data_IF_713801704992
#
_entry.id   IF_713801704992
#
_cell.length_a   1.000
_cell.length_b   1.000
_cell.length_c   1.000
_cell.angle_alpha   90.00
_cell.angle_beta   90.00
_cell.angle_gamma   90.00
#
_symmetry.space_group_name_H-M   'P 1'
#
loop_
_entity.id
_entity.type
_entity.pdbx_description
1 polymer ?
#
# COMPACT_ATOMS: atom_id res chain seq x y z
N UNK A 1 -4.25 35.88 -1.91
CA UNK A 1 -4.94 35.47 -1.34
C UNK A 1 -5.60 34.40 -2.12
N UNK A 2 -6.62 34.39 -3.27
CA UNK A 2 -6.76 33.47 -4.66
C UNK A 2 -5.97 32.38 -5.04
N UNK A 3 -4.71 33.05 -5.31
CA UNK A 3 -3.96 31.98 -5.75
C UNK A 3 -3.20 30.93 -4.77
N UNK A 4 -3.20 31.70 -3.29
CA UNK A 4 -2.79 30.61 -1.93
C UNK A 4 -3.86 29.84 -1.89
N UNK A 5 -5.24 30.02 -2.02
CA UNK A 5 -6.56 29.14 -1.46
C UNK A 5 -6.47 27.97 -2.88
N UNK A 6 -6.33 28.24 -4.21
CA UNK A 6 -6.12 27.55 -5.48
C UNK A 6 -5.07 26.76 -4.91
N UNK A 7 -4.16 27.07 -4.50
CA UNK A 7 -2.73 26.42 -4.50
C UNK A 7 -3.04 25.33 -3.38
N UNK A 8 -3.68 25.15 -2.34
CA UNK A 8 -4.32 24.72 -0.93
C UNK A 8 -5.19 23.94 -1.18
N UNK A 9 -6.33 24.29 -2.29
CA UNK A 9 -7.49 23.60 -2.39
C UNK A 9 -7.29 22.91 -3.67
N UNK A 10 -6.83 23.29 -4.58
CA UNK A 10 -6.55 22.46 -5.34
C UNK A 10 -4.91 21.50 -5.64
N UNK A 11 -4.74 21.81 -4.37
CA UNK A 11 -3.39 20.94 -4.45
C UNK A 11 -3.64 20.29 -5.57
N UNK A 12 -2.63 19.73 -6.50
CA UNK A 12 -2.71 19.11 -7.56
C UNK A 12 -1.93 17.92 -7.40
N UNK A 13 -2.73 17.34 -6.31
CA UNK A 13 -1.24 15.99 -5.55
C UNK A 13 -1.97 14.90 -6.20
N UNK A 14 -0.87 14.18 -6.85
CA UNK A 14 -0.90 12.56 -7.47
C UNK A 14 -1.95 12.07 -7.21
N UNK A 15 -2.29 12.04 -5.46
CA UNK A 15 -3.49 11.30 -4.91
C UNK A 15 -4.66 11.47 -5.80
N UNK A 16 -5.05 12.61 -6.43
CA UNK A 16 -6.27 13.27 -6.72
C UNK A 16 -6.34 13.24 -7.97
N UNK A 17 -5.34 13.07 -8.68
CA UNK A 17 -5.01 12.83 -10.25
C UNK A 17 -5.31 11.34 -10.42
N UNK A 18 -4.77 10.64 -9.41
CA UNK A 18 -4.90 8.85 -9.39
C UNK A 18 -6.68 8.66 -9.12
N UNK A 19 -7.28 9.61 -8.22
CA UNK A 19 -8.43 9.23 -8.40
C UNK A 19 -9.71 9.98 -9.17
N UNK A 20 -9.22 10.57 -9.95
CA UNK A 20 -10.10 11.40 -11.76
C UNK A 20 -9.56 10.33 -12.56
N UNK A 21 -8.38 9.87 -12.73
CA UNK A 21 -8.08 8.53 -13.57
C UNK A 21 -8.83 7.26 -12.58
N UNK A 22 -9.05 6.83 -12.01
CA UNK A 22 -10.04 5.76 -11.97
C UNK A 22 -10.78 6.09 -11.93
N UNK A 23 -11.56 7.13 -11.35
CA UNK A 23 -12.93 7.42 -11.93
C UNK A 23 -13.30 7.43 -13.33
N UNK A 24 -12.13 7.72 -14.32
CA UNK A 24 -12.23 7.68 -16.00
C UNK A 24 -12.46 6.21 -16.60
N UNK A 25 -11.33 5.44 -15.76
CA UNK A 25 -11.36 4.24 -16.54
C UNK A 25 -12.72 3.39 -15.71
N UNK A 26 -13.14 3.64 -15.09
CA UNK A 26 -14.23 2.88 -14.20
C UNK A 26 -15.92 3.27 -14.82
N UNK A 27 -15.56 4.55 -15.92
CA UNK A 27 -16.91 4.09 -16.64
C UNK A 27 -17.02 3.41 -17.52
N UNK A 28 -18.30 2.93 -17.52
CA UNK A 28 -18.74 2.04 -18.26
C UNK A 28 -20.32 2.08 -18.29
N UNK A 29 -21.25 1.71 -19.78
CA UNK A 29 -22.42 2.15 -20.28
C UNK A 29 -23.54 1.40 -18.95
N UNK A 30 -24.12 2.73 -18.65
CA UNK A 30 -25.33 2.03 -17.39
C UNK A 30 -26.21 1.25 -18.61
N UNK A 31 -27.31 0.60 -17.54
CA UNK A 31 -28.21 0.26 -18.72
C UNK A 31 -29.23 0.71 -19.50
N UNK A 32 -29.69 2.04 -18.54
CA UNK A 32 -30.71 3.11 -18.61
C UNK A 32 -29.44 4.19 -19.55
N UNK A 33 -28.38 4.67 -19.63
CA UNK A 33 -27.72 5.43 -20.46
C UNK A 33 -27.99 5.11 -22.09
N UNK A 34 -28.39 5.97 -22.49
CA UNK A 34 -28.13 6.58 -24.24
C UNK A 34 -26.23 6.85 -24.20
N UNK A 35 -25.88 6.52 -25.85
CA UNK A 35 -24.35 6.60 -26.15
C UNK A 35 -24.15 8.02 -25.64
N UNK A 36 -24.90 8.89 -25.96
CA UNK A 36 -24.77 10.46 -25.52
C UNK A 36 -24.11 10.43 -24.64
N UNK A 37 -25.00 9.98 -23.58
CA UNK A 37 -24.94 10.37 -22.18
C UNK A 37 -23.69 10.02 -21.54
N UNK A 38 -23.20 9.07 -22.43
CA UNK A 38 -21.49 7.68 -22.17
C UNK A 38 -20.77 9.34 -22.89
N UNK A 39 -20.68 9.30 -23.89
CA UNK A 39 -19.86 10.41 -24.27
C UNK A 39 -19.46 11.41 -23.57
N UNK A 40 -20.37 12.44 -23.33
CA UNK A 40 -20.59 13.58 -22.57
C UNK A 40 -19.72 13.31 -20.89
N UNK A 41 -20.31 12.09 -20.43
CA UNK A 41 -19.49 11.66 -19.11
C UNK A 41 -18.13 11.20 -18.98
N UNK A 42 -17.38 10.60 -20.70
CA UNK A 42 -16.14 10.42 -20.77
C UNK A 42 -15.50 11.95 -20.88
N UNK A 43 -16.48 12.74 -21.51
CA UNK A 43 -15.73 13.83 -21.85
C UNK A 43 -15.36 14.69 -20.77
N UNK A 44 -16.72 14.97 -19.84
CA UNK A 44 -16.61 15.38 -18.24
C UNK A 44 -15.25 15.00 -17.80
N UNK A 45 -15.38 13.75 -17.63
CA UNK A 45 -14.07 13.24 -16.76
C UNK A 45 -12.93 13.28 -17.19
N UNK A 46 -12.73 13.59 -18.43
CA UNK A 46 -11.09 13.80 -19.12
C UNK A 46 -10.88 15.19 -19.00
N UNK A 47 -12.11 16.21 -18.88
CA UNK A 47 -12.31 17.72 -18.82
C UNK A 47 -11.26 17.69 -17.00
N UNK A 48 -12.04 17.39 -16.27
CA UNK A 48 -11.19 17.07 -14.69
C UNK A 48 -9.66 16.81 -14.53
N UNK A 49 -9.55 15.45 -15.35
CA UNK A 49 -8.06 15.23 -15.23
C UNK A 49 -7.32 16.58 -15.81
N UNK A 50 -7.58 17.11 -17.09
CA UNK A 50 -6.84 17.99 -17.86
C UNK A 50 -6.90 19.73 -16.66
N UNK A 51 -7.81 20.02 -15.82
CA UNK A 51 -8.15 21.23 -15.01
C UNK A 51 -7.39 20.71 -13.74
N UNK A 52 -6.80 19.71 -13.57
CA UNK A 52 -5.96 19.14 -12.35
C UNK A 52 -4.65 18.81 -12.31
N UNK A 53 -3.77 19.40 -13.72
CA UNK A 53 -2.92 19.50 -14.95
C UNK A 53 -2.11 20.86 -14.68
N UNK A 54 -1.06 21.17 -13.98
CA UNK A 54 -0.53 22.37 -14.11
C UNK A 54 -0.74 22.89 -15.71
N UNK A 55 -0.43 24.34 -16.33
CA UNK A 55 -0.16 24.44 -17.29
C UNK A 55 0.91 24.71 -18.46
N UNK A 56 1.96 24.09 -17.70
CA UNK A 56 3.28 23.63 -18.03
C UNK A 56 3.02 22.10 -18.53
N UNK A 57 2.13 21.29 -18.62
CA UNK A 57 2.15 20.08 -18.61
C UNK A 57 2.27 19.44 -19.80
N UNK A 58 2.91 18.56 -19.91
CA UNK A 58 3.56 18.23 -21.28
C UNK A 58 3.63 16.88 -21.36
N UNK A 59 3.32 16.04 -22.88
CA UNK A 59 3.00 14.37 -22.86
C UNK A 59 4.49 13.99 -22.69
N UNK A 60 5.31 14.23 -21.97
CA UNK A 60 6.31 13.38 -21.62
C UNK A 60 5.69 13.26 -20.01
N UNK A 61 4.89 14.38 -19.22
CA UNK A 61 4.73 14.19 -17.78
C UNK A 61 3.22 13.43 -17.92
N UNK A 62 2.56 13.56 -18.51
CA UNK A 62 1.32 12.41 -19.02
C UNK A 62 1.61 11.00 -19.09
N UNK A 63 2.91 10.39 -19.81
CA UNK A 63 3.44 9.21 -20.08
C UNK A 63 3.63 8.19 -18.60
N UNK A 64 4.49 9.42 -17.78
CA UNK A 64 5.33 9.53 -16.65
C UNK A 64 4.24 8.89 -15.61
N UNK A 65 2.77 9.59 -15.64
CA UNK A 65 2.34 9.55 -14.64
C UNK A 65 1.65 8.39 -14.92
N UNK A 66 0.93 8.14 -16.08
CA UNK A 66 0.16 7.03 -16.30
C UNK A 66 0.78 5.78 -16.02
N UNK A 67 2.17 5.57 -16.51
CA UNK A 67 3.09 4.57 -15.93
C UNK A 67 3.30 4.26 -14.76
N UNK A 68 3.09 5.49 -13.86
CA UNK A 68 3.41 5.13 -12.56
C UNK A 68 1.92 5.06 -12.03
N UNK A 69 0.52 5.29 -12.44
CA UNK A 69 -0.87 4.94 -12.09
C UNK A 69 -1.11 3.35 -12.93
N UNK A 70 -0.25 3.00 -13.53
CA UNK A 70 -0.65 1.73 -14.02
C UNK A 70 -0.33 0.29 -12.97
N UNK A 71 1.54 0.70 -12.46
CA UNK A 71 1.91 0.24 -11.66
C UNK A 71 0.91 0.18 -10.27
N UNK A 72 0.74 1.16 -9.68
CA UNK A 72 -0.18 1.20 -8.38
C UNK A 72 -1.45 0.64 -8.36
N UNK A 73 -2.28 0.84 -9.48
CA UNK A 73 -3.42 -0.33 -9.92
C UNK A 73 -3.00 -1.95 -9.91
N UNK A 74 -1.97 -2.17 -10.65
CA UNK A 74 -1.57 -3.51 -10.50
C UNK A 74 -0.98 -4.15 -9.45
N UNK A 75 -1.38 -3.51 -8.18
CA UNK A 75 -0.72 -4.10 -6.82
C UNK A 75 -2.14 -4.77 -6.17
N UNK A 76 -2.16 -6.13 -5.47
CA UNK A 76 -3.22 -6.25 -4.84
C UNK A 76 -3.50 -5.74 -3.37
N UNK A 77 -4.82 -6.12 -2.91
CA UNK A 77 -5.35 -5.28 -1.90
C UNK A 77 -4.71 -5.24 -0.39
N UNK A 78 -4.00 -6.46 -0.90
CA UNK A 78 -3.00 -6.45 0.37
C UNK A 78 -2.31 -5.19 0.72
N UNK A 79 -1.63 -4.52 -0.36
CA UNK A 79 -0.79 -3.17 -0.39
C UNK A 79 -1.85 -2.12 -0.21
N UNK A 80 -2.77 -2.20 -0.30
CA UNK A 80 -3.64 -0.99 0.65
C UNK A 80 -3.13 0.18 1.42
N UNK A 81 -2.07 -0.16 2.15
CA UNK A 81 -1.82 0.63 3.02
C UNK A 81 -0.50 1.76 2.72
N UNK A 82 0.32 0.19 1.67
CA UNK A 82 1.13 1.42 0.99
C UNK A 82 0.51 1.66 -0.12
N UNK A 83 -0.47 1.77 -0.97
CA UNK A 83 -0.79 2.36 -2.25
C UNK A 83 -1.25 3.55 -0.98
N UNK A 84 -1.96 3.88 -0.45
CA UNK A 84 -2.66 5.16 0.80
C UNK A 84 -1.38 5.63 0.83
N UNK A 85 -0.53 5.25 1.42
CA UNK A 85 1.07 6.15 1.51
C UNK A 85 1.64 6.87 0.38
N UNK A 86 1.82 6.26 -0.78
CA UNK A 86 2.45 6.79 -1.66
C UNK A 86 1.37 7.97 -2.41
N UNK A 87 -0.08 7.50 -2.55
CA UNK A 87 -0.69 8.88 -2.82
C UNK A 87 -0.46 9.92 -2.01
N UNK A 88 -0.48 9.99 -0.71
CA UNK A 88 -0.08 11.09 0.03
C UNK A 88 1.00 11.62 -0.30
N UNK A 89 1.90 11.29 -1.00
CA UNK A 89 3.23 12.03 -1.65
C UNK A 89 3.17 12.88 -2.34
N UNK A 90 3.94 13.83 -2.14
CA UNK A 90 3.75 15.28 -2.94
C UNK A 90 4.03 15.17 -4.92
N UNK A 91 4.97 14.44 -4.87
CA UNK A 91 5.11 13.55 -6.30
C UNK A 91 5.18 12.30 -6.60
N UNK A 92 4.21 11.55 -7.17
CA UNK A 92 4.49 10.67 -7.95
C UNK A 92 5.31 10.83 -9.62
N UNK A 93 6.48 10.65 -9.36
CA UNK A 93 7.43 10.47 -10.17
C UNK A 93 7.55 8.85 -10.69
N UNK A 94 7.92 8.40 -11.41
CA UNK A 94 8.36 7.34 -11.68
C UNK A 94 9.27 6.71 -11.28
N UNK A 95 10.38 7.57 -10.99
CA UNK A 95 11.48 6.89 -10.28
C UNK A 95 11.22 7.10 -8.38
N UNK A 96 10.98 7.64 -8.03
CA UNK A 96 10.09 7.67 -6.72
C UNK A 96 9.53 6.29 -6.46
N UNK A 97 8.55 6.41 -7.28
CA UNK A 97 7.15 4.83 -7.09
C UNK A 97 8.82 3.51 -7.29
N UNK A 98 9.48 3.70 -8.28
CA UNK A 98 10.26 2.70 -8.32
C UNK A 98 10.79 2.41 -7.32
N UNK A 99 11.36 3.29 -6.54
CA UNK A 99 12.28 3.34 -5.21
C UNK A 99 11.19 3.57 -4.26
N UNK A 100 10.11 3.34 -4.27
CA UNK A 100 9.24 2.93 -2.85
C UNK A 100 8.76 1.66 -2.74
N UNK A 101 8.76 0.94 -3.84
CA UNK A 101 8.32 -0.51 -4.60
C UNK A 101 9.93 -1.29 -3.86
N UNK A 102 10.81 -0.69 -4.53
CA UNK A 102 11.74 -1.64 -3.53
C UNK A 102 12.49 -1.58 -2.05
N UNK A 103 11.80 0.00 -1.96
CA UNK A 103 12.08 0.33 -0.09
C UNK A 103 10.75 -1.03 0.81
N UNK A 104 9.95 -0.97 -0.25
CA UNK A 104 8.81 -1.67 0.55
C UNK A 104 9.23 -3.09 0.22
N UNK A 105 9.54 -4.13 -0.66
CA UNK A 105 9.60 -5.36 -0.79
C UNK A 105 10.93 -5.64 0.10
N UNK A 106 11.71 -4.85 0.14
CA UNK A 106 12.97 -4.49 1.29
C UNK A 106 12.40 -4.93 2.83
N UNK A 107 11.49 -3.90 3.33
CA UNK A 107 10.95 -3.95 4.25
C UNK A 107 9.83 -4.80 4.72
N UNK A 108 9.07 -5.65 3.79
CA UNK A 108 8.16 -6.73 3.29
C UNK A 108 9.37 -8.16 3.47
N UNK A 109 10.20 -8.08 2.99
CA UNK A 109 11.19 -9.50 3.21
C UNK A 109 11.85 -9.28 4.68
N UNK A 110 12.31 -8.31 4.99
CA UNK A 110 13.00 -8.27 6.62
C UNK A 110 11.70 -8.08 7.78
N UNK A 111 10.43 -8.38 7.36
CA UNK A 111 9.52 -8.65 7.99
C UNK A 111 8.92 -9.89 8.51
N UNK A 112 9.70 -10.58 7.12
CA UNK A 112 9.09 -11.80 7.32
C UNK A 112 10.21 -12.74 7.69
N UNK A 113 11.87 -12.18 7.49
CA UNK A 113 12.94 -12.75 8.72
C UNK A 113 12.95 -12.85 10.09
N UNK A 114 11.98 -11.08 10.45
CA UNK A 114 12.07 -11.14 11.68
C UNK A 114 11.19 -11.81 12.45
N UNK A 115 10.06 -11.90 11.93
CA UNK A 115 8.81 -12.50 12.09
C UNK A 115 9.00 -14.11 12.45
N UNK A 116 10.19 -14.89 11.51
CA UNK A 116 10.19 -16.03 11.33
C UNK A 116 11.46 -16.00 12.71
N UNK A 117 12.52 -14.94 12.74
CA UNK A 117 13.22 -15.34 14.13
C UNK A 117 12.77 -14.95 15.05
N UNK A 118 11.98 -14.17 15.29
CA UNK A 118 10.98 -14.00 16.69
C UNK A 118 9.72 -15.42 16.76
N UNK A 119 9.46 -15.66 16.04
CA UNK A 119 8.88 -17.37 16.19
C UNK A 119 9.23 -18.01 16.51
N UNK A 120 10.85 -18.19 15.86
CA UNK A 120 11.91 -19.27 16.29
C UNK A 120 12.29 -18.88 17.97
N UNK A 121 12.63 -17.83 17.68
CA UNK A 121 13.10 -17.22 19.44
C UNK A 121 11.83 -17.31 20.45
N UNK A 122 10.49 -17.22 20.51
CA UNK A 122 9.38 -17.79 20.97
C UNK A 122 9.36 -19.15 21.67
N UNK A 123 9.40 -20.28 20.50
CA UNK A 123 9.49 -21.19 20.11
C UNK A 123 10.57 -21.74 21.19
N UNK A 124 11.66 -21.52 21.11
CA UNK A 124 12.93 -21.93 21.77
C UNK A 124 12.96 -21.50 23.29
N UNK A 125 12.24 -20.29 23.67
CA UNK A 125 11.95 -19.95 24.26
C UNK A 125 10.90 -20.56 25.28
N UNK A 126 9.85 -21.07 24.56
CA UNK A 126 8.66 -22.32 25.50
C UNK A 126 8.96 -23.38 25.36
N UNK A 127 10.78 -24.35 24.48
CA UNK A 127 10.86 -25.07 24.50
C UNK A 127 11.92 -25.09 25.74
N UNK A 128 12.55 -24.06 26.32
CA UNK A 128 13.22 -23.96 27.36
C UNK A 128 12.03 -24.03 29.05
N UNK A 129 10.99 -24.00 29.00
CA UNK A 129 10.08 -23.73 29.39
C UNK A 129 9.13 -24.97 30.01
N UNK A 130 9.15 -25.97 28.81
CA UNK A 130 8.47 -27.07 29.02
C UNK A 130 9.22 -28.22 29.66
N UNK A 131 8.68 -29.07 30.51
CA UNK A 131 8.51 -30.03 31.21
C UNK A 131 8.03 -31.12 30.54
N UNK A 132 9.05 -32.11 29.43
CA UNK A 132 8.16 -33.30 28.85
C UNK A 132 6.86 -34.14 29.35
N UNK A 133 6.87 -33.91 30.64
CA UNK A 133 5.96 -35.10 31.52
C UNK A 133 4.49 -34.59 31.64
N UNK A 134 4.46 -33.62 31.82
CA UNK A 134 3.23 -32.48 32.48
C UNK A 134 3.14 -31.60 31.39
N UNK A 135 1.62 -31.41 30.36
CA UNK A 135 0.91 -30.30 30.17
C UNK A 135 0.90 -29.29 31.27
N UNK A 136 1.19 -28.64 32.00
CA UNK A 136 1.02 -27.49 32.96
C UNK A 136 2.44 -26.79 32.95
N UNK A 137 2.02 -25.65 32.14
CA UNK A 137 3.33 -24.93 32.62
C UNK A 137 3.47 -23.97 34.02
N UNK A 138 5.51 -24.16 33.97
CA UNK A 138 5.63 -23.23 35.17
C UNK A 138 6.98 -23.89 35.71
N UNK A 139 7.45 -25.01 35.54
CA UNK A 139 8.63 -25.49 35.92
C UNK A 139 10.07 -25.66 35.17
N UNK A 140 11.10 -25.50 35.43
CA UNK A 140 12.42 -26.22 34.08
C UNK A 140 12.38 -27.30 34.32
N UNK A 141 13.16 -28.56 33.98
CA UNK A 141 13.59 -29.83 34.05
C UNK A 141 14.16 -30.46 35.62
N UNK A 142 15.30 -29.05 35.38
CA UNK A 142 16.12 -29.46 36.81
C UNK A 142 15.19 -29.16 38.50
N UNK A 143 13.94 -28.51 38.18
CA UNK A 143 13.03 -28.33 39.20
C UNK A 143 11.97 -29.36 39.56
N UNK A 144 11.98 -30.54 38.43
CA UNK A 144 11.13 -31.76 38.89
C UNK A 144 11.09 -32.41 39.59
N UNK A 145 10.18 -32.65 40.35
CA UNK A 145 10.58 -33.36 41.94
C UNK A 145 10.32 -34.79 41.47
N UNK A 146 10.25 -35.20 40.63
CA UNK A 146 10.13 -37.00 39.87
C UNK A 146 11.55 -37.04 39.22
N UNK A 147 12.40 -35.91 39.31
CA UNK A 147 13.88 -36.69 38.25
C UNK A 147 14.83 -36.60 39.43
N UNK A 148 14.90 -36.19 40.83
CA UNK A 148 15.82 -36.40 41.62
C UNK A 148 16.00 -37.82 42.12
N UNK A 149 17.69 -38.60 41.61
CA UNK A 149 17.94 -39.55 41.72
C UNK A 149 17.44 -39.92 43.47
N UNK A 150 16.81 -40.59 43.63
CA UNK A 150 17.14 -41.39 44.92
C UNK A 150 18.38 -41.84 45.11
N UNK A 151 19.27 -41.48 46.12
CA UNK A 151 20.79 -40.76 47.17
C UNK A 151 20.69 -42.90 47.01
#
# INVERSE_FOLDING_TARGET
MWKALKQIHMQQFPGTCFHAYDDLFSIRKGEKDNLQTLINRGETAMKKIQDLHPKDFDIAKLDNELASMVVIRALPDDFSAFVSTLLLKDDLDKAKIHQAFVTEETQCCCCSDESAAAIIAMSAALAKVACVFFTLQGHTQANCYKYKPAQ
#
